data_IF_453104958090
#
_entry.id   IF_453104958090
#
_cell.length_a   1.000
_cell.length_b   1.000
_cell.length_c   1.000
_cell.angle_alpha   90.00
_cell.angle_beta   90.00
_cell.angle_gamma   90.00
#
_symmetry.space_group_name_H-M   'P 1'
#
loop_
_entity.id
_entity.type
_entity.pdbx_description
1 polymer ?
#
# COMPACT_ATOMS: atom_id res chain seq x y z
N UNK A 1 -7.52 15.17 24.69
CA UNK A 1 -6.35 13.72 24.19
C UNK A 1 -6.80 13.70 22.78
N UNK A 2 -7.95 14.08 22.28
CA UNK A 2 -7.91 13.22 21.00
C UNK A 2 -7.04 14.27 19.63
N UNK A 3 -7.25 15.53 19.95
CA UNK A 3 -6.53 16.56 18.75
C UNK A 3 -5.15 16.73 18.44
N UNK A 4 -4.19 15.73 19.34
CA UNK A 4 -2.83 15.96 19.54
C UNK A 4 -2.87 14.01 18.66
N UNK A 5 -3.42 12.75 19.12
CA UNK A 5 -3.59 12.04 18.04
C UNK A 5 -3.90 12.05 16.97
N UNK A 6 -4.49 13.03 16.24
CA UNK A 6 -4.83 13.44 14.83
C UNK A 6 -3.87 14.23 14.24
N UNK A 7 -3.54 14.83 14.70
CA UNK A 7 -2.35 15.66 14.18
C UNK A 7 -1.34 14.90 14.25
N UNK A 8 -0.66 13.84 14.77
CA UNK A 8 0.06 13.00 14.76
C UNK A 8 0.04 11.93 13.69
N UNK A 9 -1.02 11.29 13.51
CA UNK A 9 -1.53 10.65 12.63
C UNK A 9 -1.26 10.72 11.11
N UNK A 10 -1.53 12.45 11.04
CA UNK A 10 -1.20 13.14 9.59
C UNK A 10 0.25 13.24 9.51
N UNK A 11 0.55 13.90 10.28
CA UNK A 11 2.30 13.79 10.17
C UNK A 11 2.88 12.83 9.81
N UNK A 12 2.70 11.51 10.25
CA UNK A 12 2.66 9.87 9.87
C UNK A 12 2.48 10.22 8.63
N UNK A 13 1.03 10.06 8.22
CA UNK A 13 0.74 9.76 7.18
C UNK A 13 1.82 10.90 5.90
N UNK A 14 1.84 12.09 5.99
CA UNK A 14 2.61 12.95 5.14
C UNK A 14 3.69 12.88 5.25
N UNK A 15 4.31 11.84 6.16
CA UNK A 15 5.96 11.50 6.28
C UNK A 15 5.92 10.16 5.21
N UNK A 16 5.20 9.12 5.43
CA UNK A 16 4.94 7.96 4.41
C UNK A 16 4.65 8.51 3.10
N UNK A 17 4.05 9.52 2.31
CA UNK A 17 3.39 9.88 1.47
C UNK A 17 4.50 10.69 0.58
N UNK A 18 5.59 11.23 1.59
CA UNK A 18 6.71 11.94 0.74
C UNK A 18 8.15 11.20 1.02
N UNK A 19 8.17 9.95 1.21
CA UNK A 19 8.96 9.26 1.41
C UNK A 19 9.14 7.42 1.14
N UNK A 20 7.75 7.59 -0.20
CA UNK A 20 6.98 6.45 0.21
C UNK A 20 7.13 5.62 -0.97
N UNK A 21 7.98 5.82 -1.85
CA UNK A 21 8.93 4.45 -2.94
C UNK A 21 10.01 4.46 -2.59
N UNK A 22 9.85 3.23 -1.34
CA UNK A 22 10.45 2.32 -0.69
C UNK A 22 10.89 1.28 -1.96
N UNK A 23 12.32 0.92 -2.59
CA UNK A 23 12.74 0.57 -3.76
C UNK A 23 13.01 -1.24 -2.78
N UNK A 24 12.94 -1.15 -1.67
CA UNK A 24 12.96 -3.01 -1.56
C UNK A 24 11.48 -3.64 -1.57
N UNK A 25 11.01 -3.53 -1.58
CA UNK A 25 10.16 -4.49 -2.83
C UNK A 25 8.43 -4.31 -2.18
N UNK A 26 7.68 -5.07 -2.56
CA UNK A 26 6.15 -3.96 -2.56
C UNK A 26 5.38 -5.49 -1.23
N UNK A 27 6.32 -5.98 -0.43
CA UNK A 27 5.51 -6.70 0.57
C UNK A 27 5.14 -5.82 1.82
N UNK A 28 4.23 -6.44 2.95
CA UNK A 28 3.72 -5.30 3.86
C UNK A 28 4.81 -5.38 4.92
N UNK A 29 5.66 -5.74 5.00
CA UNK A 29 6.83 -5.38 6.30
C UNK A 29 7.39 -3.94 5.79
N UNK A 30 7.96 -3.98 4.82
CA UNK A 30 8.53 -2.70 4.43
C UNK A 30 8.91 -1.95 3.13
N UNK A 31 7.28 -2.19 2.48
CA UNK A 31 7.07 -2.37 0.82
C UNK A 31 5.58 -1.18 0.42
N UNK A 32 5.72 -1.05 -0.64
CA UNK A 32 4.82 -0.60 -1.14
C UNK A 32 3.08 -0.93 -0.66
N UNK A 33 3.19 -2.59 -0.37
CA UNK A 33 1.38 -2.72 0.17
C UNK A 33 1.47 -2.16 1.57
N UNK A 34 3.02 -2.34 2.66
CA UNK A 34 2.64 -1.56 4.25
C UNK A 34 2.90 -0.45 3.83
N UNK A 35 3.19 0.47 3.04
CA UNK A 35 2.63 2.08 3.02
C UNK A 35 1.29 2.36 2.58
N UNK A 36 0.87 1.48 1.88
CA UNK A 36 -0.98 1.85 1.17
C UNK A 36 -1.89 1.93 2.53
N UNK A 37 -1.50 0.84 3.80
CA UNK A 37 -2.23 0.39 4.65
C UNK A 37 -2.66 1.59 4.99
N UNK A 38 -1.60 2.23 5.92
CA UNK A 38 -2.34 3.15 6.61
C UNK A 38 -3.32 4.42 6.29
N UNK A 39 -2.96 4.82 4.44
CA UNK A 39 -3.92 5.04 3.89
C UNK A 39 -5.29 4.31 3.61
N UNK A 40 -5.41 3.83 3.51
CA UNK A 40 -6.67 2.52 3.62
C UNK A 40 -6.95 2.90 4.66
N UNK A 41 -6.48 3.15 6.07
CA UNK A 41 -7.39 2.92 7.14
C UNK A 41 -8.27 4.21 7.43
N UNK A 42 -7.18 5.06 6.83
CA UNK A 42 -7.49 6.61 7.49
C UNK A 42 -9.09 7.28 5.68
N UNK A 43 -8.70 6.49 5.12
CA UNK A 43 -9.92 6.58 4.03
C UNK A 43 -11.23 6.01 4.38
N UNK A 44 -11.22 4.78 4.90
CA UNK A 44 -12.23 3.83 5.58
C UNK A 44 -13.09 4.72 6.57
N UNK A 45 -11.74 4.99 7.41
CA UNK A 45 -12.37 6.08 8.78
C UNK A 45 -13.24 7.45 8.21
N UNK A 46 -13.14 8.12 7.28
CA UNK A 46 -13.00 9.71 7.06
C UNK A 46 -14.41 9.11 5.82
N UNK A 47 -14.72 8.14 5.08
CA UNK A 47 -15.45 7.78 4.05
C UNK A 47 -17.13 7.15 5.21
N UNK A 48 -17.03 6.46 6.17
CA UNK A 48 -18.08 6.19 7.18
C UNK A 48 -18.28 7.17 7.92
N UNK A 49 -17.78 8.23 8.03
CA UNK A 49 -17.70 10.17 8.44
C UNK A 49 -18.52 10.38 7.24
N UNK A 50 -18.57 10.23 6.20
CA UNK A 50 -19.42 11.18 5.03
C UNK A 50 -18.34 12.06 4.28
N UNK A 51 -17.25 12.04 4.82
CA UNK A 51 -15.96 13.23 4.07
C UNK A 51 -15.66 12.83 3.07
N UNK A 52 -16.30 13.67 1.88
CA UNK A 52 -15.71 13.48 0.38
C UNK A 52 -15.35 15.09 -0.53
N UNK A 53 -14.24 15.06 -1.26
CA UNK A 53 -13.19 13.54 -1.36
C UNK A 53 -12.31 13.67 -0.35
N UNK A 54 -12.17 12.51 -0.68
CA UNK A 54 -11.21 11.97 -0.11
C UNK A 54 -9.76 11.54 -0.14
N UNK A 55 -8.63 12.26 0.08
CA UNK A 55 -7.43 12.20 -0.48
C UNK A 55 -6.57 10.89 -0.27
N UNK A 56 -6.86 10.60 1.28
CA UNK A 56 -6.00 9.15 1.34
C UNK A 56 -6.34 7.66 0.64
N UNK A 57 -7.66 7.73 0.34
CA UNK A 57 -8.24 6.70 -0.79
C UNK A 57 -7.25 7.06 -2.34
N UNK A 58 -7.14 8.17 -2.64
CA UNK A 58 -6.15 8.53 -3.74
C UNK A 58 -5.08 8.18 -3.79
N UNK A 59 -4.23 8.62 -2.85
CA UNK A 59 -3.06 8.30 -2.33
C UNK A 59 -2.70 6.78 -2.11
N UNK A 60 -3.66 6.20 -1.55
CA UNK A 60 -3.66 4.49 -1.31
C UNK A 60 -3.55 3.86 -3.03
N UNK A 61 -4.69 4.17 -3.88
CA UNK A 61 -4.49 4.01 -5.12
C UNK A 61 -3.53 4.59 -5.98
N UNK A 62 -3.01 5.76 -5.63
CA UNK A 62 -1.25 5.83 -6.20
C UNK A 62 -0.39 4.90 -6.31
N UNK A 63 -0.43 4.60 -4.88
CA UNK A 63 0.45 3.59 -4.40
C UNK A 63 0.71 2.26 -4.94
N UNK A 64 -0.36 1.78 -5.00
CA UNK A 64 -1.14 0.96 -6.11
C UNK A 64 -0.73 0.50 -7.35
N UNK A 65 -0.65 1.52 -7.82
CA UNK A 65 -1.46 1.70 -9.11
C UNK A 65 0.78 1.53 -9.27
N UNK A 66 0.99 1.90 -8.63
CA UNK A 66 2.69 2.51 -8.46
C UNK A 66 3.21 0.92 -9.09
N UNK A 67 2.34 0.02 -8.33
CA UNK A 67 2.96 -1.42 -7.88
C UNK A 67 2.81 -2.55 -9.31
N UNK A 68 1.11 -1.98 -10.43
CA UNK A 68 0.88 -2.73 -11.25
C UNK A 68 1.74 -2.18 -12.32
N UNK A 69 2.35 -0.84 -12.77
CA UNK A 69 2.67 -0.24 -13.60
C UNK A 69 4.63 -1.17 -14.15
N UNK A 70 4.98 -1.35 -12.46
CA UNK A 70 6.72 -1.77 -12.54
C UNK A 70 7.02 -3.53 -12.95
N UNK A 71 7.43 -3.82 -13.33
CA UNK A 71 7.57 -5.17 -13.37
C UNK A 71 8.05 -6.03 -11.42
N UNK A 72 7.30 -6.95 -11.31
CA UNK A 72 7.25 -7.03 -10.00
C UNK A 72 8.87 -7.80 -9.40
N UNK A 73 9.47 -8.21 -10.27
CA UNK A 73 10.36 -8.81 -9.85
C UNK A 73 11.35 -8.06 -11.06
N UNK A 74 12.64 -7.56 -11.07
CA UNK A 74 13.73 -7.84 -12.04
C UNK A 74 13.98 -9.17 -12.59
N UNK A 75 13.89 -9.39 -14.03
CA UNK A 75 14.23 -10.87 -14.34
C UNK A 75 15.72 -11.42 -13.80
N UNK A 76 15.77 -12.20 -13.56
CA UNK A 76 17.03 -12.99 -12.88
C UNK A 76 18.06 -12.80 -13.77
N UNK A 77 17.75 -12.89 -15.30
CA UNK A 77 18.84 -12.64 -16.43
C UNK A 77 19.06 -10.77 -16.56
N UNK A 78 19.32 -10.19 -15.38
CA UNK A 78 19.98 -8.84 -16.09
C UNK A 78 21.03 -8.56 -16.81
N UNK A 79 21.05 -9.60 -17.46
CA UNK A 79 22.40 -9.27 -18.68
C UNK A 79 21.68 -9.21 -20.18
N UNK A 80 20.88 -9.02 -20.64
CA UNK A 80 20.02 -8.66 -21.78
C UNK A 80 20.32 -7.06 -22.09
N UNK A 81 20.94 -6.92 -22.85
CA UNK A 81 21.01 -5.06 -22.90
C UNK A 81 19.58 -4.02 -23.77
N UNK A 82 18.90 -5.18 -23.77
CA UNK A 82 17.28 -3.71 -24.60
C UNK A 82 16.38 -4.21 -23.37
N UNK A 83 16.21 -4.64 -22.20
CA UNK A 83 15.04 -4.52 -21.59
C UNK A 83 15.19 -2.92 -20.69
N UNK A 84 14.20 -2.14 -20.78
CA UNK A 84 14.14 -1.02 -19.80
C UNK A 84 14.65 -1.42 -18.57
N UNK A 85 15.92 -0.54 -18.56
CA UNK A 85 16.66 -1.40 -16.94
C UNK A 85 15.84 -0.17 -16.15
N UNK A 86 16.14 -0.88 -14.68
CA UNK A 86 15.32 -0.61 -13.35
C UNK A 86 13.76 -1.09 -13.15
N UNK A 87 13.97 -2.12 -12.61
CA UNK A 87 12.36 -2.47 -11.55
C UNK A 87 12.92 -1.15 -10.61
N UNK A 88 12.43 -0.30 -10.60
CA UNK A 88 12.41 0.09 -9.47
C UNK A 88 12.44 -0.84 -7.40
N UNK A 89 12.23 -1.95 -7.94
CA UNK A 89 12.20 -2.69 -6.93
C UNK A 89 13.33 -4.05 -6.64
N UNK A 90 13.93 -4.45 -5.79
CA UNK A 90 14.73 -5.51 -5.31
C UNK A 90 14.12 -6.63 -5.13
N UNK A 91 14.21 -7.34 -5.73
CA UNK A 91 13.66 -8.98 -5.23
C UNK A 91 14.03 -9.29 -3.94
N UNK A 92 12.87 -9.93 -3.09
CA UNK A 92 13.12 -10.42 -2.17
C UNK A 92 13.22 -11.68 -1.85
N UNK A 93 14.07 -11.99 -0.60
CA UNK A 93 14.12 -12.92 0.12
C UNK A 93 13.09 -13.47 -0.42
N UNK A 94 12.09 -13.64 0.13
CA UNK A 94 10.72 -15.19 -0.49
C UNK A 94 9.75 -13.93 -1.06
N UNK A 95 9.66 -14.17 -2.79
CA UNK A 95 9.04 -13.01 -3.26
C UNK A 95 7.78 -13.43 -3.49
N UNK A 96 7.54 -14.07 -2.95
CA UNK A 96 5.77 -14.97 -3.14
C UNK A 96 5.27 -14.63 -1.94
N UNK A 97 6.03 -14.52 -0.87
CA UNK A 97 5.53 -14.30 0.47
C UNK A 97 4.66 -13.07 1.02
N UNK A 98 3.76 -12.88 1.63
CA UNK A 98 2.94 -11.98 2.57
C UNK A 98 3.56 -10.87 2.37
N UNK A 99 4.68 -10.59 4.14
CA UNK A 99 5.48 -9.93 4.49
C UNK A 99 6.04 -9.35 3.59
N UNK A 100 7.07 -9.84 2.30
CA UNK A 100 8.11 -9.33 1.65
C UNK A 100 7.78 -9.36 0.17
N UNK A 101 6.71 -10.60 -0.01
CA UNK A 101 6.76 -10.94 -1.55
C UNK A 101 5.51 -10.12 -2.26
N UNK A 102 5.15 -10.33 -3.46
CA UNK A 102 4.38 -10.36 -4.02
C UNK A 102 2.84 -10.44 -3.77
N UNK A 103 2.35 -11.37 -2.67
CA UNK A 103 1.54 -11.60 -1.99
C UNK A 103 0.99 -10.04 -1.15
N UNK A 104 1.84 -9.82 -0.41
CA UNK A 104 1.19 -8.22 0.00
C UNK A 104 0.50 -7.48 -0.89
N UNK A 105 1.32 -6.88 -2.17
CA UNK A 105 0.41 -6.26 -3.28
C UNK A 105 -0.83 -6.39 -3.52
N UNK A 106 -0.94 -7.90 -3.87
CA UNK A 106 -2.13 -8.76 -4.27
C UNK A 106 -2.93 -8.67 -2.93
N UNK A 107 -2.69 -8.82 -2.14
CA UNK A 107 -3.78 -8.81 -0.84
C UNK A 107 -4.08 -7.16 -0.86
N UNK A 108 -3.34 -5.87 -0.33
CA UNK A 108 -3.65 -5.29 -0.34
C UNK A 108 -4.58 -4.41 -1.84
N UNK A 109 -4.71 -5.01 -2.97
CA UNK A 109 -5.23 -4.98 -4.08
C UNK A 109 -6.48 -4.85 -3.96
N UNK A 110 -6.80 -6.34 -3.18
CA UNK A 110 -8.10 -7.06 -2.46
C UNK A 110 -8.70 -5.80 -2.08
N UNK A 111 -7.87 -5.98 -0.75
CA UNK A 111 -8.46 -4.50 0.38
C UNK A 111 -9.06 -3.61 -0.15
N UNK A 112 -8.52 -2.73 -1.27
CA UNK A 112 -9.14 -1.21 -1.75
C UNK A 112 -10.57 -2.06 -2.44
N UNK A 113 -10.24 -3.05 -2.88
CA UNK A 113 -12.03 -3.22 -3.61
C UNK A 113 -13.12 -2.78 -2.25
N UNK A 114 -14.15 -2.05 -2.75
CA UNK A 114 -15.44 -2.12 -2.14
C UNK A 114 -15.95 -3.61 -1.95
N UNK A 115 -15.87 -4.15 -2.24
CA UNK A 115 -16.68 -5.51 -2.60
C UNK A 115 -15.57 -6.35 -1.06
N UNK A 116 -14.66 -6.07 -0.54
CA UNK A 116 -14.02 -6.24 0.42
C UNK A 116 -14.34 -6.31 1.66
N UNK A 117 -14.50 -7.05 2.69
CA UNK A 117 -14.23 -6.81 3.93
C UNK A 117 -14.27 -5.58 4.82
N UNK A 118 -12.83 -4.85 4.30
CA UNK A 118 -12.56 -3.52 4.99
C UNK A 118 -13.82 -1.97 4.79
N UNK A 119 -14.75 -2.26 3.31
CA UNK A 119 -15.50 -1.10 3.74
C UNK A 119 -17.09 -1.59 4.17
N UNK A 120 -17.38 -2.92 4.83
CA UNK A 120 -18.46 -3.22 5.17
C UNK A 120 -18.90 -2.99 6.78
N UNK A 121 -20.14 -2.37 7.13
CA UNK A 121 -20.09 -2.48 8.66
C UNK A 121 -20.60 -3.83 9.35
N UNK A 122 -20.10 -4.01 10.06
CA UNK A 122 -19.82 -5.57 10.61
C UNK A 122 -18.67 -6.72 10.09
N UNK A 123 -17.56 -5.70 9.33
CA UNK A 123 -16.70 -6.21 8.75
C UNK A 123 -15.65 -6.98 9.86
N UNK A 124 -14.71 -7.66 9.54
CA UNK A 124 -13.84 -8.21 10.66
C UNK A 124 -13.49 -8.03 11.59
N UNK A 125 -12.79 -6.45 11.23
CA UNK A 125 -12.48 -5.50 12.80
C UNK A 125 -13.10 -5.18 13.56
N UNK A 126 -14.43 -5.36 13.45
CA UNK A 126 -16.01 -5.06 14.68
C UNK A 126 -16.70 -6.35 15.27
N UNK A 127 -15.96 -7.43 14.73
CA UNK A 127 -16.08 -8.46 15.91
C UNK A 127 -15.53 -9.41 16.86
N UNK A 128 -14.70 -7.67 17.31
CA UNK A 128 -13.41 -8.53 18.66
C UNK A 128 -14.24 -7.28 19.88
#
# INVERSE_FOLDING_TARGET
>A
MGRWRAEKLRDALECIWREEIVTKGMGFCHGIAGNVVPFLFQAVWELRQGMVPNEYLGKALALLELSTILPPMPPSTASSPNLPAHSLFRTPDNPHSLFEGMTGAACTSVDISPSCGIWRKGGWWERE
#
